data_IF_314547576530
#
_entry.id   IF_314547576530
#
_cell.length_a   1.000
_cell.length_b   1.000
_cell.length_c   1.000
_cell.angle_alpha   90.00
_cell.angle_beta   90.00
_cell.angle_gamma   90.00
#
_symmetry.space_group_name_H-M   'P 1'
#
loop_
_entity.id
_entity.type
_entity.pdbx_description
1 polymer ?
#
# COMPACT_ATOMS: atom_id res chain seq x y z
N UNK A 1 -8.04 30.17 -36.86
CA UNK A 1 -7.07 30.28 -35.49
C UNK A 1 -6.80 29.00 -34.16
N UNK A 2 -6.15 28.43 -34.71
CA UNK A 2 -5.96 27.22 -33.95
C UNK A 2 -5.63 27.28 -32.54
N UNK A 3 -6.29 27.27 -31.35
CA UNK A 3 -5.34 27.44 -30.25
C UNK A 3 -5.35 25.86 -30.00
N UNK A 4 -4.40 25.35 -30.06
CA UNK A 4 -3.66 24.46 -29.55
C UNK A 4 -3.17 24.28 -28.47
N UNK A 5 -4.41 22.91 -27.93
CA UNK A 5 -4.06 23.35 -26.00
C UNK A 5 -2.82 23.16 -25.68
N UNK A 6 -1.80 22.82 -26.46
CA UNK A 6 -0.65 21.95 -26.25
C UNK A 6 0.52 23.49 -25.95
N UNK A 7 0.31 24.75 -26.64
CA UNK A 7 1.03 25.60 -26.20
C UNK A 7 0.73 27.11 -25.41
N UNK A 8 -0.27 26.73 -24.07
CA UNK A 8 -0.15 27.05 -23.18
C UNK A 8 0.74 27.12 -22.40
N UNK A 9 1.76 28.47 -22.34
CA UNK A 9 2.97 28.44 -21.45
C UNK A 9 2.86 28.45 -20.43
N UNK A 10 1.87 28.62 -19.38
CA UNK A 10 1.46 28.26 -18.29
C UNK A 10 0.67 27.09 -17.61
N UNK A 11 0.37 26.45 -18.64
CA UNK A 11 0.50 24.89 -18.25
C UNK A 11 1.53 23.94 -17.88
N UNK A 12 1.63 23.80 -16.64
CA UNK A 12 2.77 22.55 -16.18
C UNK A 12 1.98 21.83 -16.53
N UNK A 13 2.56 20.94 -17.37
CA UNK A 13 3.03 19.45 -17.41
C UNK A 13 3.43 18.72 -16.52
N UNK A 14 1.66 17.74 -15.91
CA UNK A 14 2.81 16.87 -15.22
C UNK A 14 3.36 16.07 -15.34
N UNK A 15 3.55 15.73 -17.19
CA UNK A 15 4.06 14.12 -17.49
C UNK A 15 5.56 14.99 -18.04
N UNK A 16 6.07 16.44 -17.30
CA UNK A 16 7.45 16.88 -17.80
C UNK A 16 8.47 15.43 -17.79
N UNK A 17 9.27 15.18 -18.07
CA UNK A 17 10.33 14.01 -18.44
C UNK A 17 9.92 12.77 -18.09
N UNK A 18 9.11 12.73 -18.48
CA UNK A 18 8.02 11.35 -18.57
C UNK A 18 9.34 10.07 -19.96
N UNK A 19 10.09 9.28 -19.35
CA UNK A 19 10.38 8.51 -20.20
C UNK A 19 9.40 7.70 -21.08
N UNK A 20 8.47 7.21 -21.14
CA UNK A 20 7.90 6.80 -21.73
C UNK A 20 6.87 7.72 -23.16
N UNK A 21 5.50 6.71 -23.60
CA UNK A 21 5.13 7.49 -24.42
C UNK A 21 3.73 7.49 -24.34
N UNK A 22 2.71 8.27 -24.19
CA UNK A 22 1.51 8.98 -23.64
C UNK A 22 0.66 8.53 -25.22
N UNK A 23 0.22 7.31 -25.67
CA UNK A 23 -0.50 7.21 -27.06
C UNK A 23 -2.12 7.86 -26.65
N UNK A 24 -3.06 7.66 -27.53
CA UNK A 24 -4.35 7.98 -27.40
C UNK A 24 -4.82 6.76 -27.15
N UNK A 25 -4.68 5.35 -27.27
CA UNK A 25 -5.32 4.30 -26.80
C UNK A 25 -3.91 3.63 -25.31
N UNK A 26 -4.58 2.86 -24.87
CA UNK A 26 -3.63 2.32 -23.64
C UNK A 26 -2.77 1.29 -24.50
N UNK A 27 -3.08 0.62 -26.15
CA UNK A 27 -2.25 -0.01 -26.69
C UNK A 27 -1.42 0.70 -27.60
N UNK A 28 -1.43 1.92 -27.73
CA UNK A 28 -0.66 2.55 -28.46
C UNK A 28 0.81 3.45 -27.48
N UNK A 29 0.28 3.15 -26.26
CA UNK A 29 1.44 3.70 -24.67
C UNK A 29 2.18 3.07 -24.59
N UNK A 30 3.32 3.39 -24.17
CA UNK A 30 4.80 2.65 -23.31
C UNK A 30 4.69 3.29 -22.02
N UNK A 31 4.32 2.75 -20.42
CA UNK A 31 4.86 3.02 -19.28
C UNK A 31 6.24 2.74 -19.22
N UNK A 32 6.58 3.85 -18.74
CA UNK A 32 7.87 3.77 -18.16
C UNK A 32 7.94 4.38 -16.23
N UNK A 33 8.60 3.28 -15.78
CA UNK A 33 8.71 3.22 -14.36
C UNK A 33 9.83 3.39 -13.86
N UNK A 34 10.52 4.63 -12.63
CA UNK A 34 11.28 4.69 -12.26
C UNK A 34 12.34 3.04 -11.75
N UNK A 35 13.35 2.91 -11.97
CA UNK A 35 13.76 1.30 -11.57
C UNK A 35 13.82 1.17 -10.39
N UNK A 36 13.17 -0.14 -10.19
CA UNK A 36 13.36 0.06 -8.53
C UNK A 36 14.38 -0.62 -7.72
N UNK A 37 14.81 0.45 -6.85
CA UNK A 37 16.15 0.29 -5.95
C UNK A 37 16.06 -1.29 -5.59
N UNK A 38 16.87 -2.12 -6.02
CA UNK A 38 17.50 -3.54 -5.44
C UNK A 38 17.79 -3.16 -3.90
N UNK A 39 17.50 -3.88 -2.85
CA UNK A 39 18.11 -3.71 -1.75
C UNK A 39 19.46 -4.29 -1.70
N UNK A 40 20.61 -4.19 -0.63
CA UNK A 40 21.92 -4.97 -0.71
C UNK A 40 21.74 -6.20 -0.57
N UNK A 41 22.98 -6.89 -0.77
CA UNK A 41 22.56 -8.47 -0.80
C UNK A 41 22.55 -9.03 0.65
N UNK A 42 23.07 -8.36 1.87
CA UNK A 42 22.34 -8.26 3.25
C UNK A 42 21.42 -7.77 3.23
N UNK A 43 20.70 -7.53 2.57
CA UNK A 43 19.04 -7.03 3.04
C UNK A 43 18.37 -8.49 3.34
N UNK A 44 17.38 -8.21 4.68
CA UNK A 44 16.64 -9.48 5.15
C UNK A 44 15.08 -9.34 3.98
N UNK A 45 14.49 -10.50 3.70
CA UNK A 45 13.65 -10.61 3.09
C UNK A 45 12.53 -10.29 4.38
N UNK A 46 11.38 -8.96 4.27
CA UNK A 46 10.46 -8.79 4.86
C UNK A 46 9.47 -9.47 3.80
N UNK A 47 8.53 -9.97 4.35
CA UNK A 47 7.15 -10.58 4.41
C UNK A 47 5.75 -9.99 5.24
N UNK A 48 5.02 -9.22 4.51
CA UNK A 48 3.84 -8.36 5.46
C UNK A 48 2.88 -9.65 5.15
N UNK A 49 2.18 -10.39 5.88
CA UNK A 49 1.15 -11.20 5.73
C UNK A 49 -0.26 -9.76 6.40
N UNK A 50 -0.74 -9.44 5.78
CA UNK A 50 -2.02 -8.57 6.92
C UNK A 50 -3.69 -9.76 6.17
N UNK A 51 -4.50 -9.74 7.27
CA UNK A 51 -5.72 -10.23 6.72
C UNK A 51 -6.63 -9.34 6.99
N UNK A 52 -7.92 -9.52 6.03
CA UNK A 52 -9.27 -8.64 6.14
C UNK A 52 -9.83 -8.92 7.26
N UNK A 53 -10.95 -8.03 7.89
CA UNK A 53 -11.75 -8.13 9.38
C UNK A 53 -11.22 -9.75 9.74
N UNK A 54 -10.50 -9.71 10.21
CA UNK A 54 -10.04 -10.44 11.42
C UNK A 54 -9.88 -9.97 12.95
N UNK A 55 -10.85 -10.51 13.84
CA UNK A 55 -11.11 -10.02 15.20
C UNK A 55 -9.97 -11.06 16.14
N UNK A 56 -9.72 -10.25 17.32
CA UNK A 56 -9.08 -10.25 18.15
C UNK A 56 -8.74 -11.53 18.55
N UNK A 57 -9.90 -12.60 19.05
CA UNK A 57 -10.03 -13.70 19.38
C UNK A 57 -10.30 -15.13 18.36
N UNK A 58 -10.24 -14.63 16.58
CA UNK A 58 -10.20 -15.42 15.47
C UNK A 58 -9.10 -16.52 15.69
N UNK A 59 -7.65 -16.41 16.33
CA UNK A 59 -6.61 -17.19 15.99
C UNK A 59 -6.00 -17.78 16.98
N UNK A 60 -5.81 -18.81 17.19
CA UNK A 60 -5.70 -19.85 18.74
C UNK A 60 -4.11 -18.93 19.50
N UNK A 61 -3.39 -18.17 19.21
CA UNK A 61 -2.23 -17.18 19.62
C UNK A 61 -3.44 -16.33 20.87
N UNK A 62 -4.66 -15.75 20.44
CA UNK A 62 -5.59 -14.95 21.27
C UNK A 62 -6.84 -15.77 21.87
N UNK A 63 -6.93 -16.63 21.66
CA UNK A 63 -7.95 -17.50 22.47
C UNK A 63 -9.23 -18.25 21.61
N UNK A 64 -8.82 -18.43 20.54
CA UNK A 64 -9.68 -19.14 19.56
C UNK A 64 -10.17 -20.16 19.87
N UNK A 65 -11.48 -20.76 19.47
CA UNK A 65 -12.09 -22.01 19.08
C UNK A 65 -11.57 -23.01 17.94
N UNK A 66 -11.17 -22.21 16.99
CA UNK A 66 -10.43 -22.93 16.04
C UNK A 66 -9.17 -22.87 15.61
N UNK A 67 -8.52 -24.18 15.63
CA UNK A 67 -7.25 -24.76 15.60
C UNK A 67 -6.67 -23.62 14.11
N UNK A 68 -5.25 -23.16 14.40
CA UNK A 68 -4.71 -22.41 13.47
C UNK A 68 -3.31 -22.85 13.58
N UNK A 69 -2.98 -24.08 13.93
CA UNK A 69 -1.15 -24.28 14.17
C UNK A 69 -0.22 -23.11 13.78
N UNK A 70 -0.51 -23.49 12.16
CA UNK A 70 0.34 -22.97 11.88
C UNK A 70 1.01 -21.07 12.31
N UNK A 71 -0.44 -20.38 12.87
CA UNK A 71 -0.03 -19.39 13.41
C UNK A 71 -0.02 -19.37 15.13
N UNK A 72 -0.48 -20.41 15.66
CA UNK A 72 0.55 -20.53 16.80
C UNK A 72 1.99 -21.09 16.55
N UNK A 73 2.52 -21.47 15.54
CA UNK A 73 3.98 -21.78 16.01
C UNK A 73 4.63 -20.35 15.38
N UNK A 74 4.19 -20.08 14.48
CA UNK A 74 4.55 -18.60 14.52
C UNK A 74 4.69 -17.43 15.52
N UNK A 75 3.37 -17.59 16.44
CA UNK A 75 3.09 -16.42 17.29
C UNK A 75 4.37 -17.51 18.68
N UNK A 76 4.72 -18.54 18.37
CA UNK A 76 5.85 -19.09 19.73
C UNK A 76 7.02 -18.90 19.34
N UNK A 77 7.83 -18.81 18.17
CA UNK A 77 8.65 -18.54 17.42
C UNK A 77 8.89 -17.28 17.57
N UNK A 78 7.98 -15.98 17.86
CA UNK A 78 7.88 -14.92 17.27
C UNK A 78 7.65 -14.13 18.49
N UNK A 79 7.14 -12.87 18.10
CA UNK A 79 6.11 -11.66 19.23
C UNK A 79 5.03 -11.65 19.07
N UNK A 80 4.24 -11.95 20.06
CA UNK A 80 2.94 -11.37 19.94
C UNK A 80 2.63 -9.87 20.73
N UNK A 81 1.63 -9.14 19.95
CA UNK A 81 1.74 -8.02 20.19
C UNK A 81 -0.38 -7.87 20.66
N UNK A 82 -0.16 -8.23 22.17
CA UNK A 82 -1.42 -7.95 22.72
C UNK A 82 -2.29 -6.71 22.75
N UNK A 83 -1.65 -5.53 22.35
CA UNK A 83 -2.10 -4.16 22.49
C UNK A 83 -2.05 -3.55 21.11
N UNK A 84 -2.45 -4.51 20.11
CA UNK A 84 -2.33 -3.69 18.63
C UNK A 84 -3.51 -2.87 18.21
N UNK A 85 -3.58 -1.71 17.80
CA UNK A 85 -4.68 -0.89 17.75
C UNK A 85 -4.81 -0.60 15.74
N UNK A 86 -5.26 -1.16 14.99
CA UNK A 86 -5.63 -0.15 13.91
C UNK A 86 -7.26 0.55 13.67
N UNK A 87 -7.70 1.21 12.46
CA UNK A 87 -8.47 2.05 12.32
C UNK A 87 -9.54 1.26 11.82
N UNK A 88 -10.84 1.36 12.03
CA UNK A 88 -12.67 0.19 12.32
C UNK A 88 -12.68 0.48 10.53
N UNK A 89 -12.07 0.56 9.39
CA UNK A 89 -12.51 0.83 8.32
C UNK A 89 -11.05 0.20 7.26
N UNK A 90 -11.19 -0.65 6.23
CA UNK A 90 -9.82 -0.84 5.48
C UNK A 90 -9.16 -0.32 5.19
N UNK A 91 -10.06 0.77 4.06
CA UNK A 91 -8.89 1.86 3.52
C UNK A 91 -8.11 2.67 4.27
N UNK A 92 -8.68 3.63 5.90
CA UNK A 92 -7.69 4.26 6.84
C UNK A 92 -6.76 2.91 7.05
N UNK A 93 -6.95 1.94 7.33
CA UNK A 93 -6.61 1.16 8.01
C UNK A 93 -4.90 0.39 6.93
N UNK A 94 -5.02 0.05 5.93
CA UNK A 94 -3.99 0.04 4.85
C UNK A 94 -3.36 1.50 4.42
N UNK A 95 -3.93 2.60 4.68
CA UNK A 95 -3.52 3.71 4.65
C UNK A 95 -2.39 4.13 5.56
N UNK A 96 -2.80 3.74 6.67
CA UNK A 96 -1.93 4.06 8.14
C UNK A 96 -1.09 3.17 7.61
N UNK A 97 -1.14 1.77 7.67
CA UNK A 97 0.15 0.47 7.24
C UNK A 97 1.31 0.78 6.26
N UNK A 98 0.91 1.64 4.71
CA UNK A 98 1.21 1.68 3.61
C UNK A 98 2.45 2.92 3.79
N UNK A 99 2.37 3.88 4.75
CA UNK A 99 2.10 5.12 4.84
C UNK A 99 2.97 5.40 6.15
N UNK A 100 2.94 4.64 7.41
CA UNK A 100 3.29 5.30 8.33
C UNK A 100 3.10 6.47 9.17
N UNK A 101 1.66 6.59 8.54
CA UNK A 101 1.08 8.28 8.64
C UNK A 101 -0.45 7.79 9.23
N UNK A 102 -1.10 8.66 10.33
CA UNK A 102 -2.11 8.90 10.48
C UNK A 102 -2.72 8.97 9.71
N UNK A 103 -4.48 8.15 9.27
CA UNK A 103 -4.93 8.08 8.00
C UNK A 103 -5.31 9.66 7.61
N UNK A 104 -5.60 10.64 8.80
CA UNK A 104 -6.43 11.98 8.43
C UNK A 104 -5.40 12.90 7.46
N UNK A 105 -3.92 12.33 7.94
CA UNK A 105 -2.63 13.24 7.06
C UNK A 105 -2.73 12.81 5.57
N UNK A 106 -3.32 11.81 5.37
CA UNK A 106 -3.49 11.01 3.79
C UNK A 106 -4.60 10.97 3.31
N UNK A 107 -5.56 11.62 3.21
CA UNK A 107 -6.73 11.96 2.93
C UNK A 107 -7.75 10.90 2.92
N UNK A 108 -7.12 10.02 3.96
CA UNK A 108 -8.53 8.58 4.40
C UNK A 108 -8.85 9.07 5.51
N UNK A 109 -9.74 10.30 5.86
CA UNK A 109 -10.01 10.98 6.87
C UNK A 109 -11.67 10.87 7.10
N UNK A 110 -12.38 10.45 6.15
CA UNK A 110 -13.96 9.95 5.72
C UNK A 110 -14.23 9.25 5.07
N UNK A 111 -14.99 8.30 4.94
CA UNK A 111 -16.01 7.33 3.97
C UNK A 111 -17.22 7.87 4.02
N UNK A 112 -17.15 8.51 2.70
CA UNK A 112 -18.84 8.67 2.57
C UNK A 112 -19.49 7.54 2.03
#
# INVERSE_FOLDING_TARGET
MSTDPTTDPTRRDPYDGFPGRIGRTFAESEPSWPPRTAPGEKAPNIVVVLVDDMGYSDIGPFGSEIATPTLDTLADEGVRLTNYHTMPLCSPARAALLTGLNPHRVGYSMVA
#
